data_IF_933893963570
#
_entry.id   IF_933893963570
#
_cell.length_a   1.000
_cell.length_b   1.000
_cell.length_c   1.000
_cell.angle_alpha   90.00
_cell.angle_beta   90.00
_cell.angle_gamma   90.00
#
_symmetry.space_group_name_H-M   'P 1'
#
loop_
_entity.id
_entity.type
_entity.pdbx_description
1 polymer ?
#
# COMPACT_ATOMS: atom_id res chain seq x y z
N UNK A 1 12.99 -7.18 -6.08
CA UNK A 1 12.20 -6.93 -4.59
C UNK A 1 11.06 -8.10 -4.22
N UNK A 2 9.47 -7.59 -4.78
CA UNK A 2 8.50 -8.75 -4.65
C UNK A 2 8.48 -10.15 -4.52
N UNK A 3 9.62 -10.69 -4.89
CA UNK A 3 9.74 -12.24 -4.77
C UNK A 3 10.30 -12.58 -3.58
N UNK A 4 11.33 -11.49 -2.68
CA UNK A 4 12.14 -12.01 -2.29
C UNK A 4 11.18 -11.22 -0.44
N UNK A 5 10.46 -10.57 -0.81
CA UNK A 5 9.14 -9.48 -0.30
C UNK A 5 8.28 -10.86 0.22
N UNK A 6 7.44 -11.74 -0.82
CA UNK A 6 6.54 -12.57 -0.56
C UNK A 6 7.46 -13.54 0.12
N UNK A 7 8.36 -14.50 -0.25
CA UNK A 7 9.41 -15.86 0.59
C UNK A 7 9.71 -14.85 1.61
N UNK A 8 9.66 -14.11 2.27
CA UNK A 8 9.70 -13.27 3.83
C UNK A 8 8.35 -13.35 4.51
N UNK A 9 7.60 -12.99 3.50
CA UNK A 9 6.06 -12.79 4.11
C UNK A 9 6.04 -14.71 4.57
N UNK A 10 5.78 -15.33 3.40
CA UNK A 10 6.42 -16.88 3.67
C UNK A 10 6.46 -17.73 5.22
N UNK A 11 8.22 -17.28 4.64
CA UNK A 11 8.80 -17.61 5.98
C UNK A 11 8.16 -17.02 7.71
N UNK A 12 7.99 -16.43 7.65
CA UNK A 12 7.43 -15.72 9.01
C UNK A 12 5.98 -15.48 8.89
N UNK A 13 5.32 -16.40 8.17
CA UNK A 13 3.78 -16.24 8.64
C UNK A 13 3.24 -16.97 9.54
N UNK A 14 2.62 -16.22 10.42
CA UNK A 14 1.35 -14.76 9.73
C UNK A 14 2.08 -13.50 10.64
N UNK A 15 3.26 -13.26 11.38
CA UNK A 15 3.74 -12.95 11.98
C UNK A 15 4.51 -10.87 11.18
N UNK A 16 4.52 -11.32 9.82
CA UNK A 16 5.07 -10.08 9.20
C UNK A 16 3.73 -9.81 8.06
N UNK A 17 2.68 -10.38 8.21
CA UNK A 17 1.15 -9.83 7.88
C UNK A 17 0.47 -11.13 7.25
N UNK A 18 -0.84 -10.61 7.34
CA UNK A 18 -2.07 -11.54 7.25
C UNK A 18 -1.91 -11.89 5.99
N UNK A 19 -3.37 -12.95 5.51
CA UNK A 19 -3.47 -13.25 4.05
C UNK A 19 -3.73 -12.03 3.14
N UNK A 20 -4.19 -10.90 3.63
CA UNK A 20 -4.07 -9.89 2.75
C UNK A 20 -2.98 -9.63 1.75
N UNK A 21 -1.59 -9.67 2.49
CA UNK A 21 -0.32 -9.50 2.16
C UNK A 21 0.05 -10.41 0.97
N UNK A 22 -0.41 -11.82 1.24
CA UNK A 22 -0.09 -12.66 0.26
C UNK A 22 -0.69 -12.56 -1.04
N UNK A 23 -2.63 -12.06 -1.12
CA UNK A 23 -2.71 -11.72 -2.22
C UNK A 23 -2.25 -10.89 -2.64
N UNK A 24 -1.87 -8.94 -1.87
CA UNK A 24 -1.76 -8.70 -2.40
C UNK A 24 -0.18 -8.40 -3.38
N UNK A 25 0.76 -9.30 -2.88
CA UNK A 25 2.14 -9.86 -3.64
C UNK A 25 1.71 -10.76 -5.08
N UNK A 26 1.00 -11.72 -4.86
CA UNK A 26 0.76 -11.79 -5.72
C UNK A 26 -0.26 -11.33 -7.13
N UNK A 27 -1.13 -10.86 -6.59
CA UNK A 27 -1.60 -9.88 -7.53
C UNK A 27 -0.95 -8.96 -8.62
N UNK A 28 0.05 -8.25 -7.27
CA UNK A 28 0.69 -6.89 -7.90
C UNK A 28 2.23 -8.23 -8.62
N UNK A 29 2.41 -8.72 -8.58
CA UNK A 29 3.63 -10.12 -9.17
C UNK A 29 2.47 -10.34 -10.90
N UNK A 30 1.59 -10.73 -10.56
CA UNK A 30 1.07 -11.20 -11.60
C UNK A 30 0.52 -10.13 -12.92
N UNK A 31 0.60 -8.99 -12.27
CA UNK A 31 0.65 -7.78 -13.29
C UNK A 31 1.72 -7.23 -13.87
N UNK A 32 2.57 -7.31 -12.66
CA UNK A 32 3.95 -6.93 -13.25
C UNK A 32 4.55 -8.14 -14.40
N UNK A 33 4.42 -8.96 -14.23
CA UNK A 33 4.89 -10.16 -15.10
C UNK A 33 4.03 -10.19 -16.39
N UNK A 34 2.99 -9.84 -16.47
CA UNK A 34 1.97 -9.87 -17.61
C UNK A 34 2.51 -8.40 -18.40
N UNK A 35 2.65 -7.03 -17.61
CA UNK A 35 3.03 -5.68 -18.46
C UNK A 35 4.88 -6.26 -18.55
N UNK A 36 5.40 -6.99 -17.86
CA UNK A 36 7.07 -7.12 -18.35
C UNK A 36 7.04 -7.90 -19.53
N UNK A 37 6.43 -9.15 -19.67
CA UNK A 37 6.53 -10.40 -21.29
C UNK A 37 5.74 -9.38 -22.09
N UNK A 38 4.58 -8.89 -21.94
CA UNK A 38 3.97 -8.56 -23.52
C UNK A 38 4.29 -6.74 -23.49
N UNK A 39 4.98 -6.23 -22.92
CA UNK A 39 5.69 -4.88 -22.83
C UNK A 39 4.39 -4.00 -23.37
N UNK A 40 3.06 -4.16 -22.63
CA UNK A 40 2.02 -3.74 -22.68
C UNK A 40 1.76 -2.61 -21.13
N UNK A 41 0.55 -2.30 -20.94
CA UNK A 41 0.32 -1.97 -19.56
C UNK A 41 1.35 -1.12 -18.77
N UNK A 42 2.80 -0.81 -19.02
CA UNK A 42 3.52 -0.03 -17.83
C UNK A 42 3.89 0.90 -17.39
N UNK A 43 2.85 1.68 -18.54
CA UNK A 43 2.34 2.81 -17.66
C UNK A 43 0.95 2.76 -15.84
N UNK A 44 0.37 2.04 -16.71
CA UNK A 44 -0.28 1.90 -15.31
C UNK A 44 0.22 0.86 -13.92
N UNK A 45 1.06 0.04 -14.69
CA UNK A 45 1.75 -0.75 -13.61
C UNK A 45 2.68 0.42 -12.59
N UNK A 46 3.57 1.27 -13.50
CA UNK A 46 4.17 2.39 -12.93
C UNK A 46 3.72 2.92 -12.09
N UNK A 47 2.11 3.72 -12.04
CA UNK A 47 1.75 4.07 -11.08
C UNK A 47 1.09 3.27 -10.08
N UNK A 48 0.92 2.02 -10.70
CA UNK A 48 0.61 1.40 -9.02
C UNK A 48 1.87 1.11 -8.46
N UNK A 49 2.98 0.91 -9.01
CA UNK A 49 4.56 0.69 -8.43
C UNK A 49 4.94 2.05 -7.36
N UNK A 50 4.29 3.03 -7.67
CA UNK A 50 4.44 4.57 -7.02
C UNK A 50 4.19 4.50 -5.19
N UNK A 51 2.91 3.08 -5.29
CA UNK A 51 2.67 3.12 -3.93
C UNK A 51 3.43 2.40 -2.74
N UNK A 52 4.45 1.82 -3.33
CA UNK A 52 5.47 1.29 -2.74
C UNK A 52 6.27 2.43 -1.80
N UNK A 53 6.48 3.40 -2.25
CA UNK A 53 6.91 4.55 -1.24
C UNK A 53 6.33 4.51 -0.24
N UNK A 54 5.21 4.06 0.51
CA UNK A 54 5.02 3.74 1.72
C UNK A 54 5.61 3.02 2.23
N UNK A 55 6.24 1.83 1.39
CA UNK A 55 6.65 0.68 2.26
C UNK A 55 7.24 1.12 3.02
N UNK A 56 8.25 1.57 3.28
CA UNK A 56 9.89 2.01 4.13
C UNK A 56 9.26 2.59 5.70
N UNK A 57 7.99 3.28 5.09
CA UNK A 57 7.40 3.71 6.67
C UNK A 57 6.52 2.78 6.87
N UNK A 58 5.92 1.56 6.80
CA UNK A 58 4.87 0.45 6.85
C UNK A 58 6.43 -0.28 7.83
N UNK A 59 7.60 -0.82 7.52
CA UNK A 59 8.41 -1.13 8.14
C UNK A 59 8.76 -0.55 9.31
N UNK A 60 9.30 0.84 8.92
CA UNK A 60 9.59 1.67 10.04
C UNK A 60 9.13 1.48 11.33
N UNK A 61 7.64 1.59 11.06
CA UNK A 61 6.31 1.61 12.31
C UNK A 61 6.42 0.13 13.12
N UNK A 62 6.72 -1.14 11.87
CA UNK A 62 6.86 -2.26 12.63
C UNK A 62 7.64 -2.93 13.55
N UNK A 63 8.79 -2.21 13.03
CA UNK A 63 10.55 -2.01 13.58
C UNK A 63 10.24 -1.41 15.25
N UNK A 64 9.99 -0.28 15.22
CA UNK A 64 9.90 0.49 16.37
C UNK A 64 8.08 0.05 17.27
N UNK A 65 7.46 -0.52 16.59
CA UNK A 65 6.79 -1.52 17.59
C UNK A 65 7.11 -2.07 18.29
N UNK A 66 7.84 -3.66 17.51
CA UNK A 66 8.61 -4.43 18.29
C UNK A 66 10.05 -4.16 18.63
N UNK A 67 10.08 -2.92 19.04
CA UNK A 67 11.66 -2.34 19.86
C UNK A 67 10.98 -1.70 20.78
N UNK A 68 9.42 -1.92 20.95
CA UNK A 68 8.89 -1.71 22.54
C UNK A 68 9.11 0.33 22.59
N UNK A 69 8.86 1.14 21.28
CA UNK A 69 9.29 2.20 21.16
C UNK A 69 7.76 3.05 20.73
N UNK A 70 6.24 2.24 20.87
CA UNK A 70 5.37 2.94 20.27
C UNK A 70 5.22 4.41 21.30
N UNK A 71 5.87 5.18 22.62
CA UNK A 71 5.57 6.24 23.25
C UNK A 71 6.53 7.26 22.75
N UNK A 72 7.48 7.32 21.75
CA UNK A 72 8.76 7.66 20.97
C UNK A 72 8.17 8.95 19.99
N UNK A 73 9.05 9.85 20.00
CA UNK A 73 8.57 10.94 18.88
C UNK A 73 8.61 10.01 17.63
N UNK A 74 9.42 9.48 17.58
CA UNK A 74 9.76 9.29 16.13
C UNK A 74 8.37 7.98 15.49
N UNK A 75 8.22 7.02 16.46
CA UNK A 75 6.80 5.97 16.14
C UNK A 75 5.99 7.45 15.95
N UNK A 76 5.34 8.29 16.35
CA UNK A 76 4.63 9.35 16.44
C UNK A 76 5.12 10.22 15.11
N UNK A 77 5.85 10.70 14.60
CA UNK A 77 6.33 11.29 13.43
C UNK A 77 6.41 10.71 12.23
N UNK A 78 6.76 8.87 12.29
CA UNK A 78 6.08 8.18 11.18
C UNK A 78 4.74 8.05 11.55
N UNK A 79 4.17 7.52 11.79
CA UNK A 79 2.59 7.40 12.17
C UNK A 79 2.04 8.39 11.41
N UNK A 80 2.51 9.98 11.37
CA UNK A 80 2.03 11.03 10.63
C UNK A 80 2.62 10.50 8.95
N UNK A 81 3.47 10.37 9.15
CA UNK A 81 4.66 10.54 7.17
C UNK A 81 3.66 9.64 6.79
N UNK A 82 3.52 7.92 7.51
CA UNK A 82 2.49 6.97 6.61
C UNK A 82 0.94 7.35 6.67
N UNK A 83 0.62 7.90 7.24
CA UNK A 83 -0.67 8.51 6.96
C UNK A 83 -0.58 9.18 6.11
N UNK A 84 -0.25 10.15 5.53
CA UNK A 84 -0.35 10.99 4.49
C UNK A 84 0.31 10.59 3.26
N UNK A 85 1.96 9.86 3.03
CA UNK A 85 1.93 9.16 2.19
C UNK A 85 1.26 8.06 1.82
N UNK A 86 0.26 7.61 2.73
CA UNK A 86 -1.24 6.81 2.17
C UNK A 86 -2.21 7.32 1.06
N UNK A 87 -2.66 8.51 2.28
CA UNK A 87 -3.50 9.18 1.26
C UNK A 87 -2.79 9.32 0.06
N UNK A 88 -1.69 10.26 -0.25
CA UNK A 88 -1.19 10.76 -1.15
C UNK A 88 -0.45 9.62 -2.47
N UNK A 89 -0.17 8.47 -1.98
CA UNK A 89 0.23 7.42 -2.95
C UNK A 89 -0.51 6.19 -2.99
N UNK A 90 -1.13 5.54 -2.21
CA UNK A 90 -2.62 4.59 -2.40
C UNK A 90 -3.75 5.09 -2.48
N UNK A 91 -4.35 6.14 -2.47
CA UNK A 91 -5.78 6.97 -2.02
C UNK A 91 -5.93 7.91 -3.50
N UNK A 92 -4.97 9.16 -3.25
CA UNK A 92 -5.27 9.94 -4.52
C UNK A 92 -4.59 10.09 -6.19
N UNK A 93 -3.57 8.86 -5.75
CA UNK A 93 -3.14 8.18 -6.81
C UNK A 93 -3.83 6.62 -8.02
N UNK A 94 -4.60 6.21 -7.28
CA UNK A 94 -5.72 5.10 -7.36
C UNK A 94 -7.00 6.12 -7.94
N UNK A 95 -7.45 7.57 -7.49
CA UNK A 95 -8.40 8.02 -8.09
C UNK A 95 -7.85 8.18 -9.28
N UNK A 96 -6.06 9.24 -9.63
CA UNK A 96 -6.23 9.60 -10.56
C UNK A 96 -5.72 8.30 -11.60
N UNK A 97 -5.43 7.20 -10.98
CA UNK A 97 -5.75 5.80 -11.98
C UNK A 97 -6.94 5.81 -12.46
N UNK A 98 -7.31 5.39 -11.96
CA UNK A 98 -9.28 5.22 -12.88
C UNK A 98 -9.42 6.18 -13.45
N UNK A 99 -9.10 7.86 -12.84
CA UNK A 99 -9.76 8.55 -13.62
C UNK A 99 -8.84 8.84 -15.34
N UNK A 100 -7.77 8.70 -15.27
CA UNK A 100 -6.97 8.18 -16.29
C UNK A 100 -7.27 7.15 -17.67
N UNK A 101 -7.66 5.88 -16.87
CA UNK A 101 -8.02 4.68 -17.44
C UNK A 101 -9.13 4.61 -18.05
N UNK A 102 -10.04 5.49 -17.40
CA UNK A 102 -11.66 5.86 -18.21
C UNK A 102 -11.36 7.39 -19.29
N UNK A 103 -10.62 8.11 -19.19
CA UNK A 103 -10.90 9.09 -20.09
C UNK A 103 -9.91 8.61 -21.40
N UNK A 104 -9.00 7.64 -21.15
CA UNK A 104 -8.47 6.84 -22.18
C UNK A 104 -8.34 5.35 -22.43
N UNK A 105 -9.41 5.31 -22.28
CA UNK A 105 -10.08 3.67 -22.32
C UNK A 105 -10.20 2.97 -23.48
N UNK A 106 -9.85 3.82 -24.90
CA UNK A 106 -10.14 3.52 -26.22
C UNK A 106 -8.26 2.95 -26.26
N UNK A 107 -7.77 3.55 -25.28
CA UNK A 107 -6.08 2.60 -24.98
C UNK A 107 -5.70 1.77 -24.17
N UNK A 108 -6.53 1.16 -23.52
CA UNK A 108 -6.70 0.07 -22.45
C UNK A 108 -7.18 -1.01 -23.39
N UNK A 109 -8.60 -0.78 -24.20
CA UNK A 109 -9.15 -1.90 -24.91
C UNK A 109 -8.16 -2.32 -25.97
N UNK A 110 -6.82 -1.39 -26.04
CA UNK A 110 -6.28 -2.34 -27.23
C UNK A 110 -5.30 -2.92 -26.51
N UNK A 111 -5.35 -3.12 -25.30
CA UNK A 111 -4.32 -4.52 -24.66
C UNK A 111 -4.86 -5.86 -24.90
N UNK A 112 -3.79 -6.47 -25.07
CA UNK A 112 -4.14 -8.13 -24.76
C UNK A 112 -5.11 -8.80 -24.02
N UNK A 113 -5.95 -9.46 -24.60
CA UNK A 113 -6.98 -10.12 -23.61
C UNK A 113 -6.99 -10.13 -22.29
N UNK A 114 -5.81 -10.59 -21.75
CA UNK A 114 -5.74 -11.13 -20.03
C UNK A 114 -5.35 -10.07 -19.27
N UNK A 115 -4.31 -9.08 -20.32
CA UNK A 115 -3.78 -7.61 -19.42
C UNK A 115 -4.90 -6.62 -19.70
N UNK A 116 -6.08 -6.68 -20.26
CA UNK A 116 -7.26 -5.92 -20.19
C UNK A 116 -7.82 -6.05 -19.25
N UNK A 117 -8.52 -7.85 -19.17
CA UNK A 117 -8.96 -7.90 -17.68
C UNK A 117 -7.88 -7.58 -16.29
N UNK A 118 -7.13 -8.05 -16.56
CA UNK A 118 -6.14 -7.80 -15.09
C UNK A 118 -6.14 -6.18 -14.84
N UNK A 119 -6.14 -5.00 -16.08
CA UNK A 119 -6.03 -3.93 -15.51
C UNK A 119 -7.59 -3.34 -14.41
N UNK A 120 -8.70 -4.39 -15.32
CA UNK A 120 -10.32 -4.31 -14.42
C UNK A 120 -10.24 -4.79 -13.37
N UNK A 121 -9.16 -5.36 -12.95
CA UNK A 121 -9.83 -6.23 -12.22
C UNK A 121 -8.93 -6.41 -11.13
N UNK A 122 -7.71 -6.00 -11.47
CA UNK A 122 -6.55 -5.96 -10.09
C UNK A 122 -6.30 -4.85 -9.72
N UNK A 123 -6.48 -3.77 -10.42
CA UNK A 123 -6.23 -2.17 -9.54
C UNK A 123 -7.40 -1.97 -8.77
N UNK A 124 -8.53 -2.61 -9.28
CA UNK A 124 -9.74 -2.16 -8.15
C UNK A 124 -9.90 -3.49 -7.02
N UNK A 125 -9.18 -4.09 -6.86
CA UNK A 125 -9.14 -5.16 -5.81
C UNK A 125 -8.08 -4.58 -4.99
N UNK A 126 -6.51 -4.29 -5.58
CA UNK A 126 -6.20 -3.10 -4.65
C UNK A 126 -6.05 -1.97 -4.08
N UNK A 127 -7.27 -1.54 -4.75
CA UNK A 127 -8.16 -0.17 -4.09
C UNK A 127 -8.59 -0.64 -3.20
N UNK A 128 -9.71 -1.58 -3.07
CA UNK A 128 -9.97 -1.85 -1.44
C UNK A 128 -9.54 -2.12 -0.72
N UNK A 129 -8.39 -2.97 -0.82
CA UNK A 129 -7.22 -3.07 0.11
C UNK A 129 -6.38 -1.91 0.64
N UNK A 130 -6.07 -0.89 -0.38
CA UNK A 130 -6.15 0.11 0.17
C UNK A 130 -6.42 1.01 0.74
N UNK A 131 -7.78 0.97 0.25
CA UNK A 131 -8.81 1.88 1.29
C UNK A 131 -8.89 1.04 2.67
N UNK A 132 -8.72 -0.18 3.07
CA UNK A 132 -9.20 -1.37 4.33
C UNK A 132 -7.87 -0.49 5.15
N UNK A 133 -6.93 -0.33 4.64
CA UNK A 133 -5.81 -0.32 5.51
C UNK A 133 -5.72 1.00 5.66
N UNK A 134 -5.95 1.98 5.34
CA UNK A 134 -5.90 3.50 5.38
C UNK A 134 -6.64 3.50 6.37
N UNK A 135 -7.96 3.07 6.40
CA UNK A 135 -8.55 2.93 7.71
C UNK A 135 -7.96 2.42 8.77
N UNK A 136 -7.42 1.39 8.81
CA UNK A 136 -6.55 0.65 10.20
C UNK A 136 -5.55 1.60 10.47
N UNK A 137 -4.86 2.29 9.67
CA UNK A 137 -4.02 3.53 9.89
C UNK A 137 -4.55 4.37 10.21
N UNK A 138 -5.26 5.30 10.00
CA UNK A 138 -6.28 6.50 10.69
C UNK A 138 -6.53 6.31 12.19
N UNK A 139 -7.52 4.84 12.39
CA UNK A 139 -7.69 4.68 13.90
C UNK A 139 -6.45 4.43 14.64
N UNK A 140 -4.82 3.79 13.86
CA UNK A 140 -4.09 3.32 14.73
C UNK A 140 -2.78 4.90 15.09
N UNK A 141 -3.34 6.16 14.23
CA UNK A 141 -3.11 7.36 14.16
C UNK A 141 -3.72 8.21 15.63
N UNK A 142 -4.96 8.60 15.29
CA UNK A 142 -5.39 8.85 16.32
C UNK A 142 -5.56 8.09 17.64
N UNK A 143 -5.94 6.89 17.75
CA UNK A 143 -5.25 6.23 18.92
C UNK A 143 -3.82 6.79 19.85
N UNK A 144 -3.06 6.73 18.75
CA UNK A 144 -1.94 7.52 19.14
C UNK A 144 -1.22 8.75 19.55
N UNK A 145 -2.10 10.03 18.97
CA UNK A 145 -2.30 11.30 19.18
C UNK A 145 -2.85 11.37 20.17
N UNK A 146 -4.00 10.78 20.60
CA UNK A 146 -4.97 10.65 21.83
C UNK A 146 -4.24 10.61 23.10
N UNK A 147 -3.63 9.43 23.15
CA UNK A 147 -2.63 9.01 24.20
C UNK A 147 -1.60 10.24 24.11
N UNK A 148 -1.12 10.45 23.33
CA UNK A 148 0.33 11.71 23.56
C UNK A 148 -0.32 12.78 23.99
N UNK A 149 -1.58 13.43 23.84
CA UNK A 149 -2.08 14.36 24.66
C UNK A 149 -2.42 14.35 25.69
N UNK A 150 -3.51 13.05 26.62
CA UNK A 150 -3.53 12.85 27.61
C UNK A 150 -1.85 12.52 28.95
N UNK A 151 -1.11 12.31 28.01
CA UNK A 151 0.14 11.90 28.71
C UNK A 151 1.31 13.40 28.43
N UNK A 152 0.92 14.44 27.65
CA UNK A 152 1.24 15.64 28.24
C UNK A 152 0.70 16.60 29.49
N UNK A 153 -0.75 16.65 29.51
CA UNK A 153 -1.62 17.69 30.40
C UNK A 153 -1.54 16.50 31.72
N UNK A 154 -0.47 15.51 32.05
CA UNK A 154 -0.26 14.83 33.49
C UNK A 154 0.92 15.21 33.81
N UNK A 155 1.96 15.67 32.58
CA UNK A 155 3.46 16.87 32.95
C UNK A 155 3.15 17.82 33.05
N UNK A 156 2.11 18.39 33.30
CA UNK A 156 1.87 20.08 33.69
C UNK A 156 1.11 19.59 34.75
#
# INVERSE_FOLDING_TARGET
YFLADLAMIFWYFPTLGGIEYVFHHFLSMFAIILSVTSGQSQFYVFLVLLSEATTPFVNLRWYLDNSGQKGSKAYTLNGIALFLGWLVARVLLFIFFFVHMYLHFHQVKQVFPLGFYSLLTIPPALAVMNLLWFWKITKGLIKTLSKAKTSGMKKQ
#
